data_IF_098420897804
#
_entry.id   IF_098420897804
#
_cell.length_a   1.000
_cell.length_b   1.000
_cell.length_c   1.000
_cell.angle_alpha   90.00
_cell.angle_beta   90.00
_cell.angle_gamma   90.00
#
_symmetry.space_group_name_H-M   'P 1'
#
loop_
_entity.id
_entity.type
_entity.pdbx_description
1 polymer ?
#
# COMPACT_ATOMS: atom_id res chain seq x y z
N UNK A 1 18.75 0.34 -7.71
CA UNK A 1 17.31 0.19 -7.79
C UNK A 1 16.28 -0.52 -6.64
N UNK A 2 15.01 -0.08 -6.71
CA UNK A 2 14.33 -0.03 -5.97
C UNK A 2 13.66 -1.20 -6.04
N UNK A 3 12.98 -2.32 -5.40
CA UNK A 3 12.63 -4.04 -5.89
C UNK A 3 11.37 -3.47 -6.03
N UNK A 4 10.19 -3.71 -7.21
CA UNK A 4 8.85 -3.22 -7.51
C UNK A 4 7.58 -3.77 -6.52
N UNK A 5 6.71 -3.08 -6.30
CA UNK A 5 5.94 -3.70 -5.16
C UNK A 5 4.14 -3.28 -5.26
N UNK A 6 3.57 -4.44 -5.47
CA UNK A 6 2.13 -4.60 -6.04
C UNK A 6 0.95 -5.14 -5.29
N UNK A 7 0.64 -4.37 -4.04
CA UNK A 7 -0.85 -4.59 -3.58
C UNK A 7 -1.78 -4.69 -3.85
N UNK A 8 -2.75 -6.00 -3.49
CA UNK A 8 -4.38 -5.96 -3.84
C UNK A 8 -4.88 -5.22 -2.66
N UNK A 9 -5.28 -4.35 -2.27
CA UNK A 9 -6.11 -4.06 -1.38
C UNK A 9 -7.53 -3.99 -1.96
N UNK A 10 -7.82 -5.41 -0.99
CA UNK A 10 -9.63 -6.16 -1.88
C UNK A 10 -10.35 -4.95 -0.51
N UNK A 11 -10.14 -4.67 -0.24
CA UNK A 11 -11.23 -3.33 0.91
C UNK A 11 -12.17 -4.53 1.64
N UNK A 12 -13.36 -3.93 1.54
CA UNK A 12 -14.53 -4.66 2.12
C UNK A 12 -15.15 -5.59 1.12
N UNK A 13 -14.12 -6.53 0.76
CA UNK A 13 -14.96 -7.60 -0.91
C UNK A 13 -14.40 -9.03 -0.32
N UNK A 14 -15.04 -10.22 -1.42
CA UNK A 14 -14.73 -11.65 -0.73
C UNK A 14 -14.74 -12.11 0.60
N UNK A 15 -15.16 -13.10 0.28
CA UNK A 15 -15.76 -13.96 1.68
C UNK A 15 -14.05 -15.14 1.79
N UNK A 16 -14.64 -15.80 2.48
CA UNK A 16 -12.74 -16.93 2.72
C UNK A 16 -13.24 -18.03 1.01
N UNK A 17 -14.09 -18.40 0.87
CA UNK A 17 -14.42 -19.23 -0.20
C UNK A 17 -13.59 -18.52 -1.48
N UNK A 18 -14.26 -17.44 -2.00
CA UNK A 18 -13.95 -16.87 -3.03
C UNK A 18 -12.41 -16.08 -2.43
N UNK A 19 -11.55 -15.94 -2.00
CA UNK A 19 -10.51 -16.05 -1.42
C UNK A 19 -9.36 -17.02 -1.72
N UNK A 20 -9.75 -17.72 -1.19
CA UNK A 20 -9.10 -19.05 -1.55
C UNK A 20 -9.65 -19.03 -2.94
N UNK A 21 -10.32 -19.41 -3.80
CA UNK A 21 -10.02 -19.50 -5.53
C UNK A 21 -9.67 -18.29 -5.99
N UNK A 22 -9.72 -17.13 -5.53
CA UNK A 22 -8.95 -15.86 -6.10
C UNK A 22 -7.21 -16.63 -6.40
N UNK A 23 -6.37 -16.68 -4.91
CA UNK A 23 -5.27 -17.53 -4.77
C UNK A 23 -4.89 -18.52 -5.31
N UNK A 24 -5.56 -19.38 -5.33
CA UNK A 24 -5.43 -20.77 -6.46
C UNK A 24 -5.07 -20.22 -7.86
N UNK A 25 -5.83 -19.14 -8.25
CA UNK A 25 -5.88 -18.80 -9.90
C UNK A 25 -5.14 -17.72 -9.54
N UNK A 26 -4.47 -16.69 -8.87
CA UNK A 26 -3.48 -15.87 -8.97
C UNK A 26 -1.78 -16.58 -9.01
N UNK A 27 -1.95 -17.98 -7.80
CA UNK A 27 -0.58 -18.37 -8.17
C UNK A 27 -0.06 -19.24 -9.40
N UNK A 28 -1.12 -19.84 -10.49
CA UNK A 28 -1.47 -19.95 -11.26
C UNK A 28 -0.96 -19.00 -12.56
N UNK A 29 -1.13 -17.91 -12.24
CA UNK A 29 -1.01 -16.74 -13.55
C UNK A 29 -0.10 -16.22 -12.84
N UNK A 30 0.72 -16.34 -12.13
CA UNK A 30 2.04 -15.40 -12.01
C UNK A 30 3.00 -16.37 -12.27
N UNK A 31 2.68 -17.36 -12.30
CA UNK A 31 4.05 -18.31 -12.26
C UNK A 31 5.29 -18.41 -11.85
N UNK A 32 6.56 -17.96 -12.45
CA UNK A 32 7.37 -17.62 -11.78
C UNK A 32 7.93 -16.14 -11.31
N UNK A 33 6.96 -15.18 -11.58
CA UNK A 33 7.01 -14.23 -10.89
C UNK A 33 8.09 -14.02 -9.81
N UNK A 34 9.06 -13.11 -9.84
CA UNK A 34 10.17 -13.36 -8.75
C UNK A 34 10.72 -11.78 -8.40
N UNK A 35 11.02 -11.18 -9.55
CA UNK A 35 11.41 -10.02 -9.56
C UNK A 35 10.21 -8.49 -8.77
N UNK A 36 9.44 -9.39 -8.69
CA UNK A 36 8.34 -7.95 -8.44
C UNK A 36 8.04 -8.53 -6.86
N UNK A 37 7.66 -7.81 -6.06
CA UNK A 37 6.83 -8.22 -4.48
C UNK A 37 5.52 -7.47 -4.28
N UNK A 38 4.79 -9.07 -4.93
CA UNK A 38 3.34 -9.09 -4.54
C UNK A 38 2.77 -9.35 -3.16
N UNK A 39 1.89 -8.64 -2.71
CA UNK A 39 0.86 -8.48 -1.60
C UNK A 39 -0.41 -8.81 -1.48
N UNK A 40 -1.21 -9.36 -1.43
CA UNK A 40 -2.46 -9.72 -0.88
C UNK A 40 -2.87 -8.39 0.89
N UNK A 41 -3.79 -7.70 0.39
CA UNK A 41 -4.68 -7.26 1.54
C UNK A 41 -6.13 -7.43 1.77
N UNK A 42 -6.15 -8.69 1.95
CA UNK A 42 -7.70 -9.56 2.33
C UNK A 42 -8.51 -8.46 3.61
N UNK A 43 -9.83 -8.31 3.68
CA UNK A 43 -10.50 -8.27 5.33
C UNK A 43 -10.42 -9.28 5.69
N UNK A 44 -9.98 -8.65 7.66
CA UNK A 44 -9.55 -9.76 8.61
C UNK A 44 -10.49 -11.30 8.45
N UNK A 45 -11.26 -11.29 7.85
CA UNK A 45 -12.57 -12.00 8.28
C UNK A 45 -11.43 -13.34 7.14
N UNK A 46 -10.97 -12.73 6.21
CA UNK A 46 -10.61 -13.95 5.30
C UNK A 46 -8.68 -14.24 5.57
N UNK A 47 -7.95 -13.36 6.16
CA UNK A 47 -7.07 -13.38 6.63
C UNK A 47 -6.28 -14.63 6.83
N UNK A 48 -6.77 -15.54 7.72
CA UNK A 48 -6.56 -16.70 7.91
C UNK A 48 -6.48 -17.73 6.92
N UNK A 49 -7.42 -17.74 5.82
CA UNK A 49 -7.72 -18.41 4.88
C UNK A 49 -6.73 -18.12 3.45
N UNK A 50 -6.44 -17.22 3.64
CA UNK A 50 -5.33 -16.37 2.63
C UNK A 50 -4.47 -16.79 2.57
N UNK A 51 -3.51 -16.69 4.40
CA UNK A 51 -2.19 -17.36 4.50
C UNK A 51 -1.93 -18.86 4.39
N UNK A 52 -3.46 -19.31 5.04
CA UNK A 52 -3.61 -20.84 4.77
C UNK A 52 -3.28 -21.29 2.99
N UNK A 53 -3.98 -20.60 2.17
CA UNK A 53 -3.91 -20.64 0.64
C UNK A 53 -2.61 -20.76 0.41
N UNK A 54 -1.74 -19.56 0.54
CA UNK A 54 -0.82 -19.05 0.52
C UNK A 54 0.88 -19.77 1.10
N UNK A 55 0.79 -20.93 2.23
CA UNK A 55 1.39 -21.64 2.75
C UNK A 55 2.61 -22.81 2.14
N UNK A 56 2.43 -22.53 0.67
CA UNK A 56 3.40 -23.06 -0.16
C UNK A 56 3.97 -21.90 -1.14
N UNK A 57 3.43 -20.73 -1.11
CA UNK A 57 4.35 -20.15 -2.05
C UNK A 57 4.93 -18.71 -1.16
N UNK A 58 6.29 -18.31 -1.51
CA UNK A 58 7.60 -17.55 -1.10
C UNK A 58 7.08 -16.17 -1.94
N UNK A 59 6.34 -16.14 -3.06
CA UNK A 59 6.46 -14.65 -3.59
C UNK A 59 5.05 -14.06 -3.32
N UNK A 60 4.55 -14.44 -2.81
CA UNK A 60 3.08 -13.49 -2.26
C UNK A 60 3.44 -13.47 -1.20
N UNK A 61 3.14 -11.95 -0.19
CA UNK A 61 3.28 -11.69 1.15
C UNK A 61 1.70 -11.53 1.40
N UNK A 62 1.06 -11.38 2.44
CA UNK A 62 -0.26 -11.61 3.12
C UNK A 62 0.11 -9.66 4.01
N UNK A 63 -1.00 -9.02 3.41
CA UNK A 63 -0.73 -7.93 4.42
C UNK A 63 -2.48 -7.64 5.14
N UNK A 64 -2.96 -6.39 6.01
CA UNK A 64 -3.58 -6.13 6.55
C UNK A 64 -4.35 -4.71 6.50
N UNK A 65 -5.59 -4.90 6.22
CA UNK A 65 -6.45 -3.61 6.03
C UNK A 65 -6.09 -2.22 6.72
N UNK A 66 -5.78 -2.76 7.97
CA UNK A 66 -5.71 -1.79 8.89
C UNK A 66 -5.42 -2.38 10.48
N UNK A 67 -4.80 -1.73 11.03
CA UNK A 67 -4.37 -2.41 12.62
C UNK A 67 -4.89 -1.47 13.60
N UNK A 68 -4.93 -1.57 15.13
CA UNK A 68 -5.02 -0.76 16.44
C UNK A 68 -3.30 -0.25 16.34
N UNK A 69 -2.88 0.47 17.35
CA UNK A 69 -1.73 0.43 17.75
C UNK A 69 -1.45 0.23 19.22
N UNK A 70 -2.42 0.04 20.12
CA UNK A 70 -2.27 -0.69 21.21
C UNK A 70 -1.66 -2.34 20.97
N UNK A 71 -0.83 -2.79 22.27
CA UNK A 71 -0.90 -4.37 21.80
C UNK A 71 -2.20 -5.56 22.18
N UNK A 72 -2.87 -4.51 23.26
CA UNK A 72 -4.17 -5.27 23.40
C UNK A 72 -4.83 -4.35 24.36
N UNK A 73 -6.60 -4.56 24.56
CA UNK A 73 -6.96 -3.63 25.79
C UNK A 73 -8.44 -3.54 25.09
N UNK A 74 -8.76 -2.75 26.21
CA UNK A 74 -10.46 -2.53 25.70
C UNK A 74 -10.75 -1.70 23.96
N UNK A 75 -10.84 -2.84 23.66
CA UNK A 75 -10.72 -1.97 22.09
C UNK A 75 -12.02 -3.02 21.01
N UNK A 76 -12.19 -2.95 21.67
CA UNK A 76 -13.88 -3.94 21.26
C UNK A 76 -13.82 -3.54 19.42
N UNK A 77 -13.70 -4.36 18.59
CA UNK A 77 -13.88 -4.40 17.25
C UNK A 77 -11.95 -4.29 16.31
N UNK A 78 -11.71 -4.20 17.36
CA UNK A 78 -10.63 -3.15 16.77
C UNK A 78 -8.94 -4.67 16.41
N UNK A 79 -7.82 -5.10 15.75
CA UNK A 79 -7.07 -6.35 15.62
C UNK A 79 -5.99 -5.15 15.89
N UNK A 80 -5.13 -6.00 16.52
CA UNK A 80 -3.15 -5.39 17.01
C UNK A 80 -2.61 -6.40 16.60
N UNK A 81 -1.52 -5.65 16.42
CA UNK A 81 -0.15 -6.11 15.83
C UNK A 81 -0.17 -7.62 15.73
N UNK A 82 0.05 -7.86 17.03
CA UNK A 82 0.47 -9.48 17.83
C UNK A 82 -0.55 -10.42 16.88
N UNK A 83 -1.69 -10.13 16.60
CA UNK A 83 -2.96 -10.99 16.01
C UNK A 83 -2.49 -11.33 14.70
N UNK A 84 -2.24 -9.80 14.32
CA UNK A 84 -1.73 -10.06 12.77
C UNK A 84 -0.50 -11.38 12.30
N UNK A 85 0.63 -10.67 13.51
CA UNK A 85 1.81 -11.50 13.25
C UNK A 85 1.56 -13.17 13.76
N UNK A 86 0.60 -13.30 13.95
CA UNK A 86 0.52 -14.32 14.51
C UNK A 86 -0.34 -15.62 13.25
N UNK A 87 -1.07 -14.64 12.66
CA UNK A 87 -1.54 -15.23 10.92
C UNK A 87 -0.05 -14.55 10.02
N UNK A 88 0.68 -14.47 9.94
CA UNK A 88 1.80 -14.36 9.35
C UNK A 88 2.02 -13.23 8.68
N UNK A 89 1.13 -12.28 8.83
CA UNK A 89 0.82 -10.92 7.93
C UNK A 89 2.04 -10.41 7.95
N UNK A 90 2.91 -9.86 7.04
CA UNK A 90 3.94 -9.16 6.47
C UNK A 90 3.86 -7.76 6.77
N UNK A 91 2.61 -6.95 6.04
CA UNK A 91 2.39 -6.02 5.65
C UNK A 91 1.03 -5.40 6.66
N UNK A 92 1.25 -3.81 6.58
CA UNK A 92 -0.45 -3.60 7.19
C UNK A 92 -0.55 -1.91 6.28
N UNK A 93 -1.52 -2.02 5.70
CA UNK A 93 -2.30 -0.48 5.06
C UNK A 93 -2.56 0.26 6.54
N UNK A 94 -1.97 1.43 6.38
CA UNK A 94 -2.39 2.65 7.38
C UNK A 94 -2.87 3.88 7.39
N UNK A 95 -4.04 4.70 7.12
CA UNK A 95 -4.18 6.12 6.79
C UNK A 95 -4.55 5.89 5.33
N UNK A 96 -5.22 4.84 4.65
CA UNK A 96 -5.93 4.73 3.46
C UNK A 96 -7.08 6.26 3.66
N UNK A 97 -7.43 6.77 2.20
CA UNK A 97 -8.10 7.77 2.38
C UNK A 97 -9.39 7.52 2.94
N UNK A 98 -9.92 6.28 2.58
CA UNK A 98 -11.28 5.67 3.04
C UNK A 98 -11.32 5.32 4.92
N UNK A 99 -10.27 5.54 5.63
CA UNK A 99 -10.17 5.09 6.35
C UNK A 99 -9.70 6.98 7.10
N UNK A 100 -9.49 8.19 6.72
CA UNK A 100 -9.34 9.61 7.15
C UNK A 100 -10.43 9.69 7.07
N UNK A 101 -11.53 9.84 5.95
CA UNK A 101 -12.81 10.33 5.63
C UNK A 101 -13.79 10.05 6.02
N UNK A 102 -13.83 8.24 6.57
CA UNK A 102 -15.45 8.11 6.79
C UNK A 102 -14.86 7.87 8.25
N UNK A 103 -14.01 7.08 8.81
CA UNK A 103 -13.71 6.78 10.22
C UNK A 103 -12.27 7.73 11.11
N UNK A 104 -12.48 8.92 11.01
CA UNK A 104 -11.91 9.80 11.64
C UNK A 104 -10.31 9.81 11.55
N UNK A 105 -9.63 9.08 11.13
CA UNK A 105 -7.99 8.54 10.93
C UNK A 105 -7.15 9.85 10.88
N UNK A 106 -6.04 10.63 11.85
CA UNK A 106 -5.44 11.72 12.02
C UNK A 106 -4.03 11.15 11.58
N UNK A 107 -3.48 12.14 11.12
CA UNK A 107 -2.06 11.84 10.87
C UNK A 107 -1.52 11.40 11.92
N UNK A 108 -1.74 11.56 13.39
CA UNK A 108 -1.05 10.94 14.02
C UNK A 108 -1.58 10.42 14.49
N UNK A 109 -2.57 9.90 14.79
CA UNK A 109 -3.56 7.97 14.70
C UNK A 109 -2.19 7.56 13.68
N UNK A 110 -2.05 7.43 12.71
CA UNK A 110 -1.74 7.31 11.56
C UNK A 110 -0.41 6.92 11.96
N UNK A 111 1.08 7.54 12.72
CA UNK A 111 1.80 7.76 13.09
C UNK A 111 2.09 6.75 14.80
N UNK A 112 1.12 6.96 15.23
CA UNK A 112 0.82 5.64 16.08
C UNK A 112 0.89 4.01 15.70
N UNK A 113 0.28 4.13 14.42
CA UNK A 113 -0.17 2.92 14.09
C UNK A 113 1.17 2.28 13.48
N UNK A 114 1.77 3.45 12.80
CA UNK A 114 2.78 2.79 11.75
C UNK A 114 4.37 2.52 12.94
N UNK A 115 4.28 3.15 14.12
CA UNK A 115 5.67 2.80 14.80
C UNK A 115 5.49 1.46 15.80
N UNK A 116 3.65 1.18 15.92
CA UNK A 116 3.11 0.30 16.65
C UNK A 116 3.82 -1.13 15.22
N UNK A 117 3.46 -1.01 14.10
CA UNK A 117 3.73 -1.68 13.11
C UNK A 117 5.00 -2.35 12.90
N UNK A 118 6.15 -0.95 13.28
CA UNK A 118 7.35 -1.68 13.28
C UNK A 118 7.71 -2.18 14.32
N UNK A 119 7.80 -1.81 15.83
CA UNK A 119 7.87 -2.58 16.97
C UNK A 119 7.28 -4.10 16.97
N UNK A 120 6.05 -4.31 16.01
CA UNK A 120 5.94 -5.63 15.81
C UNK A 120 6.41 -6.22 14.53
N UNK A 121 7.33 -5.56 13.91
CA UNK A 121 8.39 -6.29 12.97
C UNK A 121 7.25 -6.37 11.73
N UNK A 122 6.11 -5.70 11.72
CA UNK A 122 5.09 -5.65 10.69
C UNK A 122 5.85 -4.21 9.46
N UNK A 123 5.46 -4.18 8.22
CA UNK A 123 5.81 -3.31 7.45
C UNK A 123 4.47 -2.45 7.08
N UNK A 124 4.77 -0.77 7.68
CA UNK A 124 3.38 -0.41 7.05
C UNK A 124 3.43 0.07 5.44
N UNK A 125 2.26 -0.10 4.88
CA UNK A 125 2.03 0.75 4.13
C UNK A 125 1.40 1.89 4.14
N UNK A 126 2.08 3.12 4.44
CA UNK A 126 1.08 4.39 4.40
C UNK A 126 0.88 5.28 3.31
N UNK A 127 -0.42 5.32 3.93
CA UNK A 127 -1.14 6.16 2.15
C UNK A 127 -1.52 7.53 2.55
N UNK A 128 -0.84 8.48 1.40
CA UNK A 128 -0.96 9.93 1.77
C UNK A 128 -1.79 10.09 0.27
N UNK A 129 -2.55 11.29 0.40
CA UNK A 129 -3.17 12.01 -1.21
C UNK A 129 -4.16 13.00 -0.75
N UNK A 130 -4.32 13.82 -1.61
CA UNK A 130 -5.10 14.88 -1.76
C UNK A 130 -6.41 14.71 -2.28
N UNK A 131 -7.63 15.37 -2.22
CA UNK A 131 -8.78 15.40 -2.34
C UNK A 131 -9.16 16.26 -3.97
N UNK A 132 -10.05 16.26 -4.69
CA UNK A 132 -10.09 17.14 -5.91
C UNK A 132 -10.07 18.65 -5.36
N UNK A 133 -10.83 19.03 -4.30
CA UNK A 133 -11.05 20.63 -3.81
C UNK A 133 -9.36 20.71 -3.45
N UNK A 134 -8.44 20.10 -3.30
CA UNK A 134 -7.17 20.58 -2.53
C UNK A 134 -6.74 20.44 -3.77
N UNK A 135 -6.28 19.84 -4.88
CA UNK A 135 -5.92 19.84 -6.04
C UNK A 135 -6.27 21.17 -6.52
N UNK A 136 -7.30 21.49 -7.30
CA UNK A 136 -8.20 22.82 -7.66
C UNK A 136 -7.25 23.60 -6.57
N UNK A 137 -7.22 23.86 -5.73
CA UNK A 137 -6.64 25.12 -5.02
C UNK A 137 -4.99 25.53 -5.06
N UNK A 138 -4.48 24.55 -5.73
CA UNK A 138 -2.99 23.99 -6.35
C UNK A 138 -2.46 23.62 -4.68
N UNK A 139 -3.09 22.69 -3.71
CA UNK A 139 -2.82 22.44 -2.47
C UNK A 139 -1.48 21.35 -2.19
N UNK A 140 -1.84 20.39 -3.37
CA UNK A 140 -1.33 18.97 -3.38
C UNK A 140 -0.16 18.86 -2.60
N UNK A 141 1.09 19.42 -3.49
CA UNK A 141 2.09 19.41 -2.45
C UNK A 141 2.35 19.51 -0.81
N UNK A 142 1.92 20.88 -0.11
CA UNK A 142 1.28 20.85 1.24
C UNK A 142 1.03 19.83 1.72
N UNK A 143 -0.47 19.32 1.04
CA UNK A 143 -1.03 18.56 1.66
C UNK A 143 -0.25 17.34 1.78
N UNK A 144 0.69 16.87 1.20
CA UNK A 144 1.03 15.51 0.65
C UNK A 144 2.43 15.62 2.27
N UNK A 145 2.76 16.64 1.97
CA UNK A 145 3.85 17.23 2.96
C UNK A 145 3.08 17.35 4.33
N UNK A 146 2.32 17.67 4.67
CA UNK A 146 1.63 17.34 5.82
C UNK A 146 1.53 15.87 6.34
N UNK A 147 1.12 15.42 5.61
CA UNK A 147 0.66 14.02 5.53
C UNK A 147 1.69 13.16 5.80
N UNK A 148 3.13 13.22 4.94
CA UNK A 148 4.19 12.71 5.44
C UNK A 148 4.83 12.80 7.04
N UNK A 149 4.65 14.14 6.84
CA UNK A 149 5.43 14.57 8.30
C UNK A 149 4.89 14.00 9.47
N UNK A 150 3.14 14.33 9.61
CA UNK A 150 2.62 13.70 10.58
C UNK A 150 3.12 12.31 10.52
N UNK A 151 2.62 11.94 9.96
CA UNK A 151 2.28 10.19 9.90
C UNK A 151 3.65 9.31 9.89
N UNK A 152 4.76 10.06 9.74
CA UNK A 152 6.16 9.87 9.81
C UNK A 152 7.08 10.47 10.39
N UNK A 153 6.69 10.98 11.46
CA UNK A 153 7.17 11.62 13.23
C UNK A 153 7.96 10.75 13.42
N UNK A 154 9.37 11.44 14.02
CA UNK A 154 10.04 10.16 15.23
C UNK A 154 10.34 9.16 14.12
N UNK A 155 10.67 8.43 13.34
CA UNK A 155 11.01 7.57 12.60
C UNK A 155 12.47 7.80 11.91
N UNK A 156 13.09 6.27 12.78
CA UNK A 156 14.86 6.20 12.53
C UNK A 156 14.58 5.75 11.03
N UNK A 157 15.90 6.40 10.40
CA UNK A 157 16.37 6.14 8.89
C UNK A 157 15.79 4.11 8.64
N UNK A 158 16.42 3.11 9.41
CA UNK A 158 15.75 1.70 9.30
C UNK A 158 14.18 1.78 8.88
N UNK A 159 13.55 1.80 9.97
CA UNK A 159 12.19 2.12 9.84
C UNK A 159 11.58 2.45 8.67
N UNK A 160 12.14 4.09 8.31
CA UNK A 160 11.36 4.48 7.25
C UNK A 160 12.10 3.77 5.75
N UNK A 161 13.05 3.13 5.62
CA UNK A 161 13.86 2.07 4.83
C UNK A 161 12.69 0.91 4.60
N UNK A 162 11.79 0.84 5.47
CA UNK A 162 11.43 -0.57 5.77
C UNK A 162 9.69 -0.20 5.58
N UNK A 163 9.48 1.05 5.72
CA UNK A 163 8.03 1.25 5.23
C UNK A 163 7.52 1.71 3.59
N UNK A 164 6.99 1.16 3.39
CA UNK A 164 6.13 1.67 2.07
C UNK A 164 4.79 2.93 1.95
N UNK A 165 5.18 3.91 1.05
CA UNK A 165 4.54 5.27 1.00
C UNK A 165 3.16 4.71 -0.47
N UNK A 166 2.30 5.13 -0.23
CA UNK A 166 0.95 4.77 -1.04
C UNK A 166 0.33 5.97 -1.92
N UNK A 167 0.81 6.83 -2.54
CA UNK A 167 0.10 7.94 -2.89
C UNK A 167 -1.20 7.83 -3.88
N UNK A 168 -2.04 8.20 -3.14
CA UNK A 168 -3.52 8.01 -3.23
C UNK A 168 -4.16 9.44 -4.18
N UNK A 169 -4.06 9.59 -5.16
CA UNK A 169 -5.13 11.18 -5.66
C UNK A 169 -6.46 10.39 -5.45
N UNK A 170 -7.02 10.99 -4.42
CA UNK A 170 -8.33 10.64 -4.01
C UNK A 170 -9.54 10.84 -5.04
N UNK A 171 -8.99 11.41 -5.80
CA UNK A 171 -10.12 11.84 -6.87
C UNK A 171 -10.06 11.26 -7.99
N UNK A 172 -9.49 10.24 -8.18
CA UNK A 172 -8.77 9.23 -9.09
C UNK A 172 -9.55 7.99 -8.59
N UNK A 173 -9.68 7.34 -7.24
CA UNK A 173 -9.91 6.53 -6.73
C UNK A 173 -11.69 6.05 -6.90
N UNK A 174 -11.87 5.18 -8.05
CA UNK A 174 -13.07 4.60 -8.15
C UNK A 174 -14.28 5.59 -8.86
N UNK A 175 -13.62 6.46 -9.21
CA UNK A 175 -14.41 7.59 -9.99
C UNK A 175 -14.16 7.26 -11.56
N UNK A 176 -13.30 6.79 -12.09
CA UNK A 176 -13.00 6.24 -13.18
C UNK A 176 -12.09 7.28 -13.99
N UNK A 177 -12.26 8.95 -12.87
CA UNK A 177 -11.04 9.25 -13.26
C UNK A 177 -9.33 9.14 -13.09
N UNK A 178 -8.18 9.20 -14.66
CA UNK A 178 -7.29 8.61 -13.98
C UNK A 178 -6.33 9.44 -14.17
N UNK A 179 -5.22 10.06 -12.97
CA UNK A 179 -4.52 10.79 -13.42
C UNK A 179 -2.97 10.59 -14.29
N UNK A 180 -3.21 11.42 -15.22
CA UNK A 180 -2.25 11.07 -16.17
C UNK A 180 -0.49 10.44 -15.52
N UNK A 181 0.24 9.56 -16.56
CA UNK A 181 1.07 9.25 -15.62
C UNK A 181 2.17 10.59 -15.06
N UNK A 182 2.29 11.23 -16.03
CA UNK A 182 2.89 12.89 -15.65
C UNK A 182 2.66 13.29 -14.29
N UNK A 183 1.17 13.40 -14.60
CA UNK A 183 0.73 14.07 -12.68
C UNK A 183 1.08 12.72 -11.40
N UNK A 184 1.06 11.78 -11.81
CA UNK A 184 1.79 10.31 -10.91
C UNK A 184 3.07 10.68 -10.61
N UNK A 185 3.65 10.80 -11.51
CA UNK A 185 5.28 11.17 -11.48
C UNK A 185 5.79 12.55 -10.97
N UNK A 186 5.28 13.54 -10.98
CA UNK A 186 5.06 14.78 -10.42
C UNK A 186 5.04 14.44 -8.60
N UNK A 187 3.74 13.87 -8.31
CA UNK A 187 3.27 13.53 -7.03
C UNK A 187 4.54 13.05 -6.50
N UNK A 188 4.81 11.82 -6.95
CA UNK A 188 5.88 10.82 -6.58
C UNK A 188 7.31 11.79 -6.25
N UNK A 189 7.81 12.43 -7.03
CA UNK A 189 9.18 13.28 -7.47
C UNK A 189 9.01 14.13 -5.83
N UNK A 190 7.99 14.70 -5.74
CA UNK A 190 7.36 15.76 -4.68
C UNK A 190 7.39 14.75 -3.28
N UNK A 191 7.00 13.72 -3.33
CA UNK A 191 6.88 12.82 -2.58
C UNK A 191 8.24 12.40 -2.05
N UNK A 192 8.98 12.07 -2.59
CA UNK A 192 10.37 11.46 -2.51
C UNK A 192 11.48 12.63 -1.42
N UNK A 193 11.47 13.60 -2.45
CA UNK A 193 11.82 15.39 -2.17
C UNK A 193 11.74 15.14 -0.82
N UNK A 194 10.44 15.27 -0.57
CA UNK A 194 10.13 15.36 1.25
C UNK A 194 10.23 14.35 1.65
N UNK A 195 10.77 12.88 1.59
CA UNK A 195 11.42 11.87 2.30
C UNK A 195 12.52 12.23 2.32
N UNK A 196 13.41 13.13 1.68
CA UNK A 196 14.79 13.29 1.95
C UNK A 196 14.78 14.69 2.65
N UNK A 197 13.76 15.63 2.67
CA UNK A 197 13.87 16.64 3.75
C UNK A 197 13.48 15.78 5.37
N UNK A 198 13.05 14.91 5.38
CA UNK A 198 12.27 14.26 6.60
C UNK A 198 13.64 13.19 6.86
N UNK A 199 14.49 12.86 6.22
CA UNK A 199 15.73 12.07 6.29
C UNK A 199 17.06 12.49 5.98
N UNK A 200 17.31 11.80 5.05
CA UNK A 200 18.44 11.82 3.82
C UNK A 200 18.00 11.36 2.42
N UNK A 201 18.92 11.52 1.99
CA UNK A 201 19.05 10.85 0.35
C UNK A 201 18.92 9.42 0.54
N UNK A 202 19.93 9.00 0.87
CA UNK A 202 20.33 7.62 1.10
C UNK A 202 19.34 6.71 1.41
N UNK A 203 18.35 7.19 2.85
CA UNK A 203 17.43 6.90 3.00
C UNK A 203 15.98 6.72 2.30
N UNK A 204 15.75 8.38 1.78
CA UNK A 204 14.37 8.42 0.65
C UNK A 204 14.76 7.55 -0.72
N UNK A 205 15.87 7.18 -1.30
CA UNK A 205 16.10 6.31 -2.39
C UNK A 205 15.73 4.95 -1.71
N UNK A 206 15.66 4.31 -0.74
CA UNK A 206 15.27 2.73 -0.27
C UNK A 206 14.03 2.86 0.38
N UNK A 207 13.28 4.18 0.25
CA UNK A 207 11.96 3.94 0.47
C UNK A 207 11.29 3.82 -1.00
N UNK A 208 10.05 2.64 -0.68
CA UNK A 208 9.61 2.41 -1.88
C UNK A 208 8.29 3.37 -1.82
N UNK A 209 7.94 4.00 -3.09
CA UNK A 209 6.47 4.50 -3.21
C UNK A 209 5.70 3.72 -4.46
N UNK A 210 4.37 3.97 -3.61
CA UNK A 210 3.56 2.98 -4.64
C UNK A 210 2.26 4.10 -5.51
N UNK A 211 1.89 4.18 -6.10
CA UNK A 211 0.19 4.90 -6.90
C UNK A 211 -0.61 4.04 -6.60
N UNK A 212 -1.45 4.54 -6.05
CA UNK A 212 -2.87 4.36 -5.21
C UNK A 212 -3.60 4.44 -6.10
N UNK A 213 -4.24 5.34 -7.28
CA UNK A 213 -4.95 5.65 -8.07
C UNK A 213 -5.35 4.70 -9.12
N UNK A 214 -6.59 4.98 -10.06
CA UNK A 214 -6.73 3.85 -10.88
C UNK A 214 -5.48 2.99 -12.07
N UNK A 215 -5.40 2.02 -11.11
CA UNK A 215 -4.57 1.37 -11.94
C UNK A 215 -4.90 -0.25 -12.51
N UNK A 216 -4.89 -0.35 -13.68
CA UNK A 216 -5.77 -1.51 -14.57
C UNK A 216 -4.23 -1.90 -15.50
N UNK A 217 -4.42 -3.14 -16.15
CA UNK A 217 -3.25 -3.93 -16.70
C UNK A 217 -2.87 -3.01 -18.08
N UNK A 218 -3.49 -2.01 -18.72
CA UNK A 218 -3.51 -1.56 -19.80
C UNK A 218 -2.48 -0.44 -19.32
N UNK A 219 -2.35 0.17 -18.51
CA UNK A 219 -2.04 1.44 -18.21
C UNK A 219 -0.20 0.76 -16.95
N UNK A 220 -1.04 -0.57 -15.97
CA UNK A 220 0.45 -0.70 -15.62
C UNK A 220 1.54 0.09 -15.87
N UNK A 221 2.57 -0.73 -16.89
CA UNK A 221 3.82 -0.52 -17.66
C UNK A 221 3.93 0.68 -17.12
N UNK A 222 3.05 1.46 -18.34
CA UNK A 222 3.65 3.07 -18.42
C UNK A 222 4.03 3.53 -17.04
N UNK A 223 3.14 3.17 -15.78
CA UNK A 223 3.19 4.14 -14.37
C UNK A 223 4.40 3.68 -13.98
N UNK A 224 4.67 1.90 -14.13
CA UNK A 224 5.52 1.46 -13.31
C UNK A 224 7.13 2.03 -14.05
N UNK A 225 7.02 2.30 -15.50
CA UNK A 225 8.07 3.07 -16.14
C UNK A 225 8.81 4.50 -14.90
N UNK A 226 8.24 4.95 -14.79
CA UNK A 226 8.40 6.09 -14.15
C UNK A 226 9.20 6.49 -12.90
N UNK A 227 10.32 6.79 -12.94
CA UNK A 227 11.55 6.97 -11.60
C UNK A 227 11.18 6.58 -10.36
N UNK A 228 10.51 7.52 -10.11
CA UNK A 228 9.87 8.00 -8.68
C UNK A 228 8.19 6.71 -7.93
N UNK A 229 8.25 6.13 -9.09
CA UNK A 229 6.98 4.93 -9.07
C UNK A 229 7.39 3.59 -8.88
N UNK A 230 7.57 3.00 -7.73
CA UNK A 230 8.20 1.86 -7.30
C UNK A 230 7.56 0.97 -7.08
N UNK A 231 5.97 1.10 -7.43
CA UNK A 231 4.42 0.22 -7.17
C UNK A 231 3.05 0.77 -7.59
N UNK A 232 2.06 -0.16 -7.37
CA UNK A 232 1.22 -0.05 -6.82
C UNK A 232 0.20 -0.52 -5.96
N UNK A 233 -0.71 0.44 -5.25
CA UNK A 233 -1.39 -0.32 -4.17
C UNK A 233 -3.11 -0.14 -4.62
N UNK A 234 -3.57 -1.33 -5.46
CA UNK A 234 -4.58 -1.68 -6.37
C UNK A 234 -6.14 -2.26 -5.72
N UNK A 235 -7.02 -1.11 -6.13
CA UNK A 235 -8.43 -1.53 -5.76
C UNK A 235 -9.11 -2.42 -6.37
N UNK A 236 -9.98 -1.56 -7.05
CA UNK A 236 -11.31 -2.87 -7.96
C UNK A 236 -10.33 -3.51 -9.18
N UNK A 237 -9.34 -3.10 -9.32
CA UNK A 237 -8.74 -3.87 -10.19
C UNK A 237 -7.92 -5.26 -10.25
N UNK A 238 -8.09 -5.05 -8.72
CA UNK A 238 -7.05 -6.50 -8.00
C UNK A 238 -8.62 -7.17 -7.29
N UNK A 239 -9.17 -7.39 -7.86
CA UNK A 239 -10.69 -8.11 -7.62
C UNK A 239 -10.43 -9.36 -8.21
N UNK A 240 -10.26 -9.47 -9.48
CA UNK A 240 -10.00 -10.56 -10.41
C UNK A 240 -8.69 -10.83 -10.37
N UNK A 241 -8.38 -12.26 -10.34
CA UNK A 241 -7.05 -12.87 -10.10
C UNK A 241 -6.10 -12.71 -11.49
N UNK A 242 -6.48 -12.61 -12.81
CA UNK A 242 -6.11 -12.46 -13.68
C UNK A 242 -5.86 -11.00 -14.07
N UNK A 243 -6.51 -10.15 -14.19
CA UNK A 243 -5.86 -8.90 -13.77
C UNK A 243 -5.33 -8.22 -12.92
N UNK A 244 -5.30 -8.80 -11.92
CA UNK A 244 -4.10 -8.44 -10.78
C UNK A 244 -2.82 -9.16 -11.19
N UNK A 245 -2.33 -10.02 -11.98
CA UNK A 245 -1.88 -11.25 -12.43
C UNK A 245 -1.03 -10.19 -13.65
N UNK A 246 -1.76 -9.68 -14.90
CA UNK A 246 -1.13 -8.44 -15.47
C UNK A 246 -0.84 -7.23 -15.12
N UNK A 247 -1.16 -6.72 -14.19
CA UNK A 247 -0.76 -5.59 -13.48
C UNK A 247 0.62 -6.05 -13.05
N UNK A 248 0.96 -7.17 -11.86
CA UNK A 248 2.32 -7.75 -11.58
C UNK A 248 2.73 -7.65 -12.74
N UNK A 249 3.18 -8.21 -13.86
CA UNK A 249 3.52 -8.58 -14.72
C UNK A 249 3.76 -7.25 -15.20
N UNK A 250 3.05 -6.29 -15.73
CA UNK A 250 3.49 -4.70 -16.05
C UNK A 250 4.65 -4.12 -14.98
N UNK A 251 4.52 -4.68 -13.95
CA UNK A 251 6.26 -4.28 -13.10
C UNK A 251 7.03 -5.24 -12.99
N UNK A 252 7.36 -5.90 -14.11
CA UNK A 252 8.52 -6.67 -14.46
C UNK A 252 9.59 -6.32 -15.30
N UNK A 253 10.73 -6.74 -14.82
CA UNK A 253 12.14 -6.24 -16.12
C UNK A 253 12.14 -5.03 -16.45
N UNK A 254 12.10 -4.05 -15.41
CA UNK A 254 11.57 -2.64 -15.37
C UNK A 254 13.08 -2.00 -14.16
N UNK A 255 13.55 -1.41 -14.68
CA UNK A 255 15.07 -0.37 -14.58
C UNK A 255 14.78 0.36 -13.23
#
# INVERSE_FOLDING_TARGET
MRKKIVAANWKMNMTQAESADFVATLLLELGEVSDVEVVLVPPFTALAKVTEALAKSQNVKVGAQNMHWERSGAFTGEISAEMLRDLYVRYVVLGHSERRQLFGETDEIVNRKVRAAHEAALRPIVCVGETLQQRERGSVEKILSLQLRGSLTDLGPKELAETVIAYEPIWAIGTGQTATTAQAQEAHAFIRHTLCEISDEATADRIRIQYGGSVKPDNARALMTQPDIDGALVGGASLDARSFAEIVKGAQDLP
#
